data_IF_095133006911
#
_entry.id   IF_095133006911
#
_cell.length_a   1.000
_cell.length_b   1.000
_cell.length_c   1.000
_cell.angle_alpha   90.00
_cell.angle_beta   90.00
_cell.angle_gamma   90.00
#
_symmetry.space_group_name_H-M   'P 1'
#
loop_
_entity.id
_entity.type
_entity.pdbx_description
1 polymer ?
#
# COMPACT_ATOMS: atom_id res chain seq x y z
N UNK A 1 -8.35 1.79 15.30
CA UNK A 1 -7.61 2.60 14.86
C UNK A 1 -7.43 3.43 16.22
N UNK A 2 -7.66 3.22 17.27
CA UNK A 2 -7.26 4.27 18.40
C UNK A 2 -5.96 4.40 18.28
N UNK A 3 -5.42 6.08 18.21
CA UNK A 3 -4.22 6.47 18.13
C UNK A 3 -3.05 5.19 17.60
N UNK A 4 -3.15 6.09 16.49
CA UNK A 4 -1.68 6.02 15.81
C UNK A 4 -0.37 6.67 16.61
N UNK A 5 0.57 6.48 17.31
CA UNK A 5 0.86 6.85 18.12
C UNK A 5 1.65 8.23 17.45
N UNK A 6 1.45 9.27 18.17
CA UNK A 6 2.01 10.60 17.49
C UNK A 6 3.66 10.74 17.83
N UNK A 7 3.96 10.15 16.79
CA UNK A 7 5.75 10.41 16.85
C UNK A 7 5.79 12.07 17.00
N UNK A 8 6.34 12.84 17.78
CA UNK A 8 6.38 14.22 17.75
C UNK A 8 7.26 14.96 16.59
N UNK A 9 6.65 14.56 15.60
CA UNK A 9 6.78 14.71 14.40
C UNK A 9 6.47 16.46 13.50
N UNK A 10 6.79 17.44 13.88
CA UNK A 10 5.71 17.93 12.93
C UNK A 10 5.86 18.10 11.31
N UNK A 11 4.41 18.30 10.82
CA UNK A 11 3.81 18.01 10.03
C UNK A 11 3.62 19.45 9.03
N UNK A 12 4.35 19.61 7.45
CA UNK A 12 3.62 20.59 7.14
C UNK A 12 3.25 20.79 6.15
N UNK A 13 2.28 21.12 5.25
CA UNK A 13 1.75 21.26 3.62
C UNK A 13 2.93 22.15 3.07
N UNK A 14 2.85 20.36 2.13
CA UNK A 14 3.79 20.76 1.03
C UNK A 14 3.32 21.32 0.04
N UNK A 15 1.93 21.94 0.20
CA UNK A 15 1.23 21.98 -1.81
C UNK A 15 0.33 22.71 -1.59
N UNK A 16 -0.15 23.83 -2.17
CA UNK A 16 -1.61 24.41 -1.92
C UNK A 16 -1.16 26.07 -1.07
N UNK A 17 -2.16 26.82 -0.82
CA UNK A 17 -1.84 28.47 0.06
C UNK A 17 -1.30 27.81 1.24
N UNK A 18 -1.84 26.89 2.06
CA UNK A 18 -0.88 26.38 3.00
C UNK A 18 0.52 26.43 3.17
N UNK A 19 1.31 25.96 2.54
CA UNK A 19 2.14 25.60 2.13
C UNK A 19 3.33 25.99 3.56
N UNK A 20 3.90 25.18 3.89
CA UNK A 20 4.59 25.90 5.18
C UNK A 20 3.93 25.93 6.71
N UNK A 21 2.61 25.80 6.39
CA UNK A 21 2.02 25.72 7.88
C UNK A 21 2.07 24.56 8.51
N UNK A 22 1.90 24.41 10.20
CA UNK A 22 1.99 23.19 10.41
C UNK A 22 0.04 21.99 9.98
N UNK A 23 0.37 21.38 9.93
CA UNK A 23 -0.40 20.18 9.47
C UNK A 23 -0.88 19.01 10.41
N UNK A 24 -2.07 19.74 11.07
CA UNK A 24 -2.82 18.50 11.75
C UNK A 24 -2.72 16.86 11.16
N UNK A 25 -2.09 16.19 12.54
CA UNK A 25 -1.60 14.53 11.90
C UNK A 25 -2.88 13.79 12.38
N UNK A 26 -3.75 13.04 11.62
CA UNK A 26 -5.03 12.49 11.45
C UNK A 26 -4.77 11.09 12.09
N UNK A 27 -5.00 10.18 13.10
CA UNK A 27 -5.10 9.06 12.44
C UNK A 27 -5.52 8.32 11.80
N UNK A 28 -5.65 7.02 10.82
CA UNK A 28 -6.04 6.44 9.84
C UNK A 28 -7.75 6.52 9.43
N UNK A 29 -8.51 6.34 10.84
CA UNK A 29 -9.46 6.47 10.81
C UNK A 29 -10.03 7.57 10.74
N UNK A 30 -9.63 8.59 11.37
CA UNK A 30 -9.80 10.12 11.12
C UNK A 30 -9.83 10.74 9.38
N UNK A 31 -8.73 9.92 8.81
CA UNK A 31 -8.49 10.22 7.52
C UNK A 31 -9.49 9.78 6.46
N UNK A 32 -9.52 8.33 6.97
CA UNK A 32 -11.22 7.60 6.60
C UNK A 32 -12.04 8.25 6.65
N UNK A 33 -12.73 9.06 7.67
CA UNK A 33 -14.31 9.64 8.08
C UNK A 33 -14.10 11.03 6.77
N UNK A 34 -12.51 11.72 6.89
CA UNK A 34 -12.37 12.87 6.61
C UNK A 34 -12.80 12.39 4.76
N UNK A 35 -12.18 11.50 4.10
CA UNK A 35 -12.46 11.07 3.01
C UNK A 35 -13.60 10.57 2.72
N UNK A 36 -14.65 10.29 3.40
CA UNK A 36 -15.86 9.70 3.16
C UNK A 36 -16.44 10.13 3.00
N UNK A 37 -16.39 11.83 4.04
CA UNK A 37 -17.42 12.69 3.79
C UNK A 37 -16.79 13.80 2.94
N UNK A 38 -15.49 14.12 2.01
CA UNK A 38 -15.00 14.84 1.31
C UNK A 38 -14.74 14.51 0.15
N UNK A 39 -14.40 13.18 -0.29
CA UNK A 39 -13.75 12.76 -1.83
C UNK A 39 -14.62 12.86 -2.87
N UNK A 40 -15.49 12.79 -2.63
CA UNK A 40 -17.05 13.66 -3.94
C UNK A 40 -16.43 15.06 -4.15
N UNK A 41 -15.96 15.56 -3.41
CA UNK A 41 -15.92 17.33 -3.90
C UNK A 41 -14.43 17.46 -4.22
N UNK A 42 -13.69 16.77 -3.59
CA UNK A 42 -12.28 16.66 -3.75
C UNK A 42 -11.70 16.26 -5.40
N UNK A 43 -10.98 17.28 -5.71
CA UNK A 43 -10.52 16.99 -7.28
C UNK A 43 -9.20 15.85 -7.48
N UNK A 44 -9.76 14.67 -6.79
CA UNK A 44 -8.52 13.78 -7.02
C UNK A 44 -9.24 12.77 -6.75
N UNK A 45 -8.58 11.85 -8.58
CA UNK A 45 -9.32 10.19 -8.86
C UNK A 45 -8.43 9.09 -8.17
N UNK A 46 -7.17 9.32 -7.48
CA UNK A 46 -6.60 8.69 -6.41
C UNK A 46 -6.11 8.75 -5.33
N UNK A 47 -6.45 7.15 -4.27
CA UNK A 47 -5.92 7.88 -3.10
C UNK A 47 -4.33 6.81 -2.89
N UNK A 48 -3.64 7.48 -2.40
CA UNK A 48 -2.47 6.91 -2.05
C UNK A 48 -2.04 6.56 -0.46
N UNK A 49 -2.01 5.55 -0.30
CA UNK A 49 -1.06 4.91 0.92
C UNK A 49 0.19 4.89 1.02
N UNK A 50 1.04 5.80 1.06
CA UNK A 50 2.54 5.33 1.30
C UNK A 50 3.14 5.67 3.16
N UNK A 51 3.15 4.52 3.72
CA UNK A 51 3.74 3.25 2.80
C UNK A 51 2.77 2.17 4.07
N UNK A 52 2.54 1.32 3.04
CA UNK A 52 1.61 0.15 4.32
C UNK A 52 2.46 -0.40 5.26
N UNK A 53 3.63 -0.76 4.76
CA UNK A 53 4.48 -1.33 5.95
C UNK A 53 4.90 -0.08 7.13
N UNK A 54 4.67 1.13 6.97
CA UNK A 54 4.62 1.82 8.04
C UNK A 54 3.58 1.67 9.00
N UNK A 55 1.86 1.58 8.11
CA UNK A 55 0.89 1.61 8.82
C UNK A 55 0.51 -0.48 9.84
N UNK A 56 1.47 -0.57 8.90
CA UNK A 56 1.70 -2.38 9.89
C UNK A 56 1.98 -2.36 11.10
N UNK A 57 3.41 -1.42 11.31
CA UNK A 57 4.52 -1.35 12.26
C UNK A 57 3.76 -0.85 13.51
N UNK A 58 2.77 0.43 13.26
CA UNK A 58 1.86 1.22 14.17
C UNK A 58 0.51 0.25 14.33
N UNK A 59 -0.21 -0.35 13.85
CA UNK A 59 -0.84 -1.61 14.38
C UNK A 59 -0.53 -2.52 15.40
N UNK A 60 0.72 -2.76 14.76
CA UNK A 60 1.62 -4.06 15.45
C UNK A 60 1.62 -3.13 17.20
N UNK A 61 2.60 -2.28 17.17
CA UNK A 61 2.65 -1.24 18.38
C UNK A 61 0.86 -1.20 19.06
N UNK A 62 0.14 -0.72 18.27
CA UNK A 62 -1.03 -0.84 18.87
C UNK A 62 -1.69 -1.95 19.51
N UNK A 63 -1.64 -2.96 18.81
CA UNK A 63 -2.15 -4.39 19.11
C UNK A 63 -1.00 -5.07 20.57
N UNK A 64 0.31 -4.38 20.72
CA UNK A 64 1.18 -5.15 21.71
C UNK A 64 0.67 -3.57 22.65
N UNK A 65 0.62 -2.45 22.99
CA UNK A 65 -0.31 -1.77 23.80
C UNK A 65 -1.78 -2.50 24.21
N UNK A 66 -2.64 -2.57 23.57
CA UNK A 66 -3.42 -3.30 23.93
C UNK A 66 -3.51 -4.35 24.82
N UNK A 67 -2.52 -4.94 24.50
CA UNK A 67 -2.19 -6.63 25.30
C UNK A 67 -1.19 -6.37 26.37
N UNK A 68 -0.63 -5.57 26.84
CA UNK A 68 -0.01 -5.24 27.35
C UNK A 68 2.08 -6.18 26.98
N UNK A 69 1.65 -5.90 26.35
CA UNK A 69 2.75 -6.53 25.65
C UNK A 69 4.20 -5.39 25.12
N UNK A 70 5.11 -6.08 25.08
CA UNK A 70 6.57 -5.54 24.78
C UNK A 70 6.92 -5.43 22.76
N UNK A 71 6.66 -6.31 22.76
CA UNK A 71 6.62 -6.65 21.57
C UNK A 71 5.88 -7.96 20.80
N UNK A 72 5.36 -8.11 19.73
CA UNK A 72 4.65 -8.97 18.96
C UNK A 72 5.44 -10.68 18.96
N UNK A 73 4.55 -11.25 19.26
CA UNK A 73 4.86 -13.04 19.86
C UNK A 73 5.07 -12.75 21.09
N UNK A 74 4.93 -12.08 22.22
CA UNK A 74 5.52 -12.44 23.41
C UNK A 74 4.28 -12.83 24.05
N UNK A 75 4.52 -13.92 25.41
CA UNK A 75 3.70 -14.73 25.80
C UNK A 75 3.46 -16.00 25.04
N UNK A 76 2.06 -16.48 26.12
CA UNK A 76 1.44 -17.59 25.65
C UNK A 76 0.57 -16.95 24.44
N UNK A 77 0.68 -16.03 23.60
CA UNK A 77 -0.71 -15.61 22.75
C UNK A 77 -1.02 -16.82 21.74
N UNK A 78 0.40 -17.55 21.21
CA UNK A 78 -0.29 -18.84 19.99
C UNK A 78 -0.43 -18.19 18.70
N UNK A 79 0.15 -16.30 18.35
CA UNK A 79 -0.20 -16.19 17.28
C UNK A 79 -1.59 -15.25 17.99
N UNK A 80 -2.22 -15.13 18.32
CA UNK A 80 -3.13 -14.12 18.45
C UNK A 80 -3.13 -12.39 18.11
N UNK A 81 -1.79 -12.55 19.32
CA UNK A 81 -1.56 -10.70 18.56
C UNK A 81 -1.41 -10.19 16.73
N UNK A 82 -0.70 -11.29 16.50
CA UNK A 82 -0.29 -10.91 14.68
C UNK A 82 -2.05 -11.62 13.96
N UNK A 83 -2.65 -12.25 14.74
CA UNK A 83 -3.83 -12.20 14.27
C UNK A 83 -4.82 -11.21 14.02
N UNK A 84 -4.70 -10.75 15.53
CA UNK A 84 -5.27 -9.50 15.82
C UNK A 84 -5.03 -8.08 14.64
N UNK A 85 -3.44 -8.20 14.73
CA UNK A 85 -2.87 -6.82 13.85
C UNK A 85 -3.22 -7.38 12.36
N UNK A 86 -3.23 -8.71 11.68
CA UNK A 86 -3.25 -8.65 10.61
C UNK A 86 -5.00 -8.46 9.96
N UNK A 87 -5.73 -8.67 11.13
CA UNK A 87 -7.19 -8.55 10.91
C UNK A 87 -7.37 -6.98 11.11
N UNK A 88 -6.68 -5.83 12.16
CA UNK A 88 -6.96 -4.47 12.22
C UNK A 88 -6.50 -4.43 10.68
N UNK A 89 -5.31 -4.44 10.10
CA UNK A 89 -4.96 -3.91 8.96
C UNK A 89 -5.48 -4.38 7.40
N UNK A 90 -6.04 -5.24 7.41
CA UNK A 90 -7.11 -5.78 6.27
C UNK A 90 -8.47 -4.83 6.55
N UNK A 91 -8.72 -4.75 7.92
CA UNK A 91 -10.32 -4.07 8.30
C UNK A 91 -10.13 -2.52 7.37
N UNK A 92 -9.20 -1.65 7.85
CA UNK A 92 -8.92 -0.31 8.00
C UNK A 92 -8.64 -0.46 5.85
N UNK A 93 -7.81 -1.12 5.36
CA UNK A 93 -7.49 -1.48 4.04
C UNK A 93 -8.65 -1.65 3.25
N UNK A 94 -9.59 -2.55 3.79
CA UNK A 94 -11.07 -2.95 2.96
C UNK A 94 -11.99 -1.34 3.24
N UNK A 95 -12.25 -0.44 4.28
CA UNK A 95 -12.77 0.19 4.33
C UNK A 95 -12.24 0.72 2.70
N UNK A 96 -10.92 1.77 3.15
CA UNK A 96 -10.26 2.71 2.01
C UNK A 96 -11.17 2.45 0.28
N UNK A 97 -10.68 0.61 -0.05
CA UNK A 97 -11.24 0.12 -0.93
C UNK A 97 -12.27 0.24 -1.44
N UNK A 98 -13.51 0.05 -0.40
CA UNK A 98 -15.01 -0.17 -0.63
C UNK A 98 -15.27 1.53 -0.90
N UNK A 99 -14.71 2.40 0.38
CA UNK A 99 -14.91 4.18 -0.27
C UNK A 99 -14.21 4.22 -1.57
N UNK A 100 -13.34 4.22 -2.25
CA UNK A 100 -12.49 4.16 -3.72
C UNK A 100 -13.41 3.82 -4.33
N UNK A 101 -13.98 2.19 -4.62
CA UNK A 101 -14.61 1.40 -5.08
C UNK A 101 -16.30 2.30 -5.45
N UNK A 102 -16.60 2.41 -4.68
CA UNK A 102 -17.80 3.28 -4.46
C UNK A 102 -18.35 4.66 -4.93
N UNK A 103 -16.59 5.55 -5.38
CA UNK A 103 -16.65 6.90 -5.65
C UNK A 103 -16.04 6.47 -7.07
N UNK A 104 -16.13 5.62 -7.77
CA UNK A 104 -14.94 5.15 -9.18
C UNK A 104 -13.16 5.64 -8.74
N UNK A 105 -12.79 5.77 -7.38
CA UNK A 105 -11.53 6.12 -7.40
C UNK A 105 -10.63 4.92 -7.33
N UNK A 106 -9.34 5.28 -7.05
CA UNK A 106 -8.06 4.48 -7.46
C UNK A 106 -7.88 4.55 -6.26
N UNK A 107 -7.12 3.46 -5.70
CA UNK A 107 -6.71 3.27 -4.47
C UNK A 107 -5.07 2.41 -4.79
N UNK A 108 -3.93 2.99 -4.85
CA UNK A 108 -2.87 2.79 -4.36
C UNK A 108 -1.99 2.40 -3.61
N UNK A 109 -1.44 1.21 -3.23
CA UNK A 109 -0.75 0.74 -1.82
C UNK A 109 0.95 0.72 -2.53
N UNK A 110 1.47 1.44 -1.15
CA UNK A 110 2.97 1.66 -1.41
C UNK A 110 3.47 0.87 -0.55
N UNK A 111 4.59 -0.44 -0.56
CA UNK A 111 5.46 -0.78 0.50
C UNK A 111 6.84 -1.07 -0.13
N UNK A 112 7.46 -0.85 0.81
CA UNK A 112 8.87 -1.23 0.62
C UNK A 112 9.34 -2.97 -0.03
N UNK A 113 9.96 -3.07 -0.45
CA UNK A 113 10.15 -4.45 -0.92
C UNK A 113 11.30 -5.57 -0.22
N UNK A 114 10.97 -6.52 0.32
CA UNK A 114 11.54 -7.30 1.20
C UNK A 114 11.94 -8.94 0.49
N UNK A 115 13.47 -9.42 0.63
CA UNK A 115 13.37 -10.36 0.07
C UNK A 115 12.95 -11.40 1.49
N UNK A 116 12.51 -12.71 1.02
CA UNK A 116 11.67 -13.51 1.99
C UNK A 116 12.14 -14.91 1.43
N UNK A 117 13.25 -15.77 2.18
CA UNK A 117 13.17 -17.31 1.88
C UNK A 117 11.66 -18.12 1.82
N UNK A 118 12.03 -18.38 0.95
CA UNK A 118 10.29 -19.56 0.40
C UNK A 118 11.15 -21.26 0.57
N UNK A 119 10.36 -21.95 0.40
CA UNK A 119 10.96 -23.61 0.40
C UNK A 119 11.92 -23.63 -0.60
N UNK A 120 12.98 -24.91 -0.18
CA UNK A 120 13.88 -24.74 -1.07
C UNK A 120 15.22 -24.06 -1.27
N UNK A 121 15.46 -23.03 -0.48
CA UNK A 121 16.57 -21.91 -0.07
C UNK A 121 16.02 -20.67 -1.27
N UNK A 122 15.06 -20.54 -2.30
CA UNK A 122 14.69 -19.76 -2.92
C UNK A 122 13.99 -18.58 -2.32
N UNK A 123 14.44 -17.35 -2.86
CA UNK A 123 14.08 -15.98 -2.06
C UNK A 123 13.23 -15.76 -3.17
N UNK A 124 11.77 -15.10 -2.33
CA UNK A 124 10.65 -14.45 -3.11
C UNK A 124 10.72 -12.74 -2.65
N UNK A 125 10.63 -11.97 -3.68
CA UNK A 125 10.48 -10.59 -3.41
C UNK A 125 9.83 -9.93 -3.08
N UNK A 126 8.62 -9.61 -2.58
CA UNK A 126 7.55 -9.12 -2.51
C UNK A 126 7.48 -8.11 -0.98
N UNK A 127 6.10 -7.07 -1.00
CA UNK A 127 5.51 -6.05 0.36
C UNK A 127 6.80 -6.61 1.08
N UNK A 128 7.55 -5.85 2.23
CA UNK A 128 7.62 -5.70 3.77
C UNK A 128 6.31 -5.59 4.65
N UNK A 129 5.92 -6.69 4.64
CA UNK A 129 4.54 -7.54 5.18
C UNK A 129 4.68 -8.78 5.80
N UNK A 130 4.74 -8.75 7.43
CA UNK A 130 4.42 -9.87 7.55
C UNK A 130 3.61 -11.40 6.35
N UNK A 131 3.85 -12.25 6.43
CA UNK A 131 3.55 -12.91 5.20
C UNK A 131 2.11 -13.26 4.81
N UNK A 132 0.90 -13.35 5.88
CA UNK A 132 -0.14 -13.76 5.73
C UNK A 132 -1.21 -12.19 5.37
N UNK A 133 -0.39 -11.41 5.88
CA UNK A 133 -1.05 -9.78 5.41
C UNK A 133 -0.51 -9.84 3.90
N UNK A 134 0.80 -10.00 3.49
CA UNK A 134 1.21 -9.93 2.33
C UNK A 134 0.35 -10.10 1.14
N UNK A 135 0.22 -11.46 1.41
CA UNK A 135 -0.42 -12.81 0.86
C UNK A 135 -1.96 -12.02 0.59
N UNK A 136 -3.13 -11.94 1.50
CA UNK A 136 -4.12 -11.35 1.27
C UNK A 136 -4.47 -10.10 0.71
N UNK A 137 -3.28 -9.32 1.11
CA UNK A 137 -3.23 -7.65 -0.83
C UNK A 137 -3.19 -8.39 -1.43
N UNK A 138 -2.10 -8.56 -1.57
CA UNK A 138 -1.48 -8.94 -3.01
C UNK A 138 -2.66 -9.38 -3.82
N UNK A 139 -3.25 -10.91 -3.18
CA UNK A 139 -4.72 -11.46 -3.90
C UNK A 139 -5.72 -10.76 -4.48
N UNK A 140 -5.70 -9.41 -2.93
CA UNK A 140 -7.23 -8.33 -3.88
C UNK A 140 -6.79 -7.58 -4.64
N UNK A 141 -5.33 -6.87 -4.92
CA UNK A 141 -4.94 -6.48 -5.72
C UNK A 141 -5.29 -6.65 -7.14
N UNK A 142 -5.69 -5.27 -8.26
CA UNK A 142 -5.95 -5.44 -9.48
C UNK A 142 -4.37 -5.71 -10.06
N UNK A 143 -3.24 -5.06 -9.65
CA UNK A 143 -2.42 -4.51 -10.34
C UNK A 143 -1.17 -4.74 -9.39
N UNK A 144 -0.01 -5.61 -9.14
CA UNK A 144 1.24 -5.43 -8.41
C UNK A 144 2.59 -4.95 -9.77
N UNK A 145 3.26 -3.94 -9.17
CA UNK A 145 3.95 -3.30 -10.02
C UNK A 145 5.38 -3.44 -9.20
N UNK A 146 6.62 -3.82 -9.76
CA UNK A 146 7.99 -3.51 -8.61
C UNK A 146 8.38 -2.49 -9.26
N UNK A 147 8.94 -1.67 -8.71
CA UNK A 147 9.28 0.18 -9.04
C UNK A 147 10.87 -0.61 -8.99
N UNK A 148 11.73 -0.26 -9.69
CA UNK A 148 13.27 0.20 -9.28
C UNK A 148 13.82 1.23 -10.22
N UNK A 149 15.14 2.16 -9.58
CA UNK A 149 15.79 2.86 -10.61
C UNK A 149 17.22 1.95 -11.00
N UNK A 150 16.96 2.40 -12.35
CA UNK A 150 18.05 2.15 -13.37
C UNK A 150 19.24 2.79 -13.43
N UNK A 151 20.27 2.81 -13.02
CA UNK A 151 21.68 3.52 -12.28
C UNK A 151 22.08 3.84 -14.12
N UNK A 152 22.08 3.23 -14.78
CA UNK A 152 22.94 3.60 -16.02
C UNK A 152 21.95 4.46 -16.81
N UNK A 153 20.73 5.16 -17.04
CA UNK A 153 20.21 5.70 -17.40
C UNK A 153 19.30 6.72 -17.01
N UNK A 154 19.64 6.47 -14.98
CA UNK A 154 18.90 7.60 -14.28
C UNK A 154 17.49 7.31 -14.18
N UNK A 155 17.01 6.57 -14.59
CA UNK A 155 15.38 6.62 -14.85
C UNK A 155 14.82 5.10 -13.59
N UNK A 156 13.43 5.74 -13.65
CA UNK A 156 13.08 4.37 -12.93
C UNK A 156 11.47 3.90 -13.97
N UNK A 157 11.91 2.75 -13.49
CA UNK A 157 10.77 1.57 -14.38
C UNK A 157 9.81 1.09 -13.19
N UNK A 158 8.84 0.46 -14.02
CA UNK A 158 7.66 -0.19 -12.93
C UNK A 158 7.90 -1.60 -14.06
N UNK A 159 7.61 -2.60 -13.25
CA UNK A 159 7.55 -4.00 -13.91
C UNK A 159 6.29 -4.62 -13.61
N UNK A 160 5.79 -5.48 -14.29
CA UNK A 160 4.37 -6.45 -14.55
C UNK A 160 4.95 -7.88 -14.93
N UNK A 161 6.17 -7.94 -15.19
CA UNK A 161 6.61 -9.13 -15.36
C UNK A 161 6.57 -10.05 -13.66
N UNK A 162 5.73 -11.08 -14.61
CA UNK A 162 5.68 -12.06 -13.24
C UNK A 162 7.10 -13.18 -13.13
N UNK A 163 7.80 -12.98 -12.47
CA UNK A 163 9.42 -13.95 -12.58
C UNK A 163 8.97 -14.86 -10.99
N UNK A 164 9.47 -16.79 -10.97
CA UNK A 164 9.46 -17.01 -9.59
C UNK A 164 9.75 -16.41 -8.74
N UNK A 165 10.40 -15.47 -8.32
CA UNK A 165 11.19 -14.73 -7.51
C UNK A 165 10.85 -13.15 -7.26
N UNK A 166 9.46 -12.87 -7.75
CA UNK A 166 9.04 -11.60 -7.36
C UNK A 166 7.44 -11.66 -7.40
N UNK A 167 6.81 -11.02 -6.54
CA UNK A 167 5.94 -11.45 -6.39
C UNK A 167 4.68 -9.70 -7.11
N UNK A 168 4.95 -9.80 -8.30
CA UNK A 168 4.44 -9.22 -9.16
C UNK A 168 3.12 -9.68 -10.19
N UNK A 169 2.38 -8.72 -10.41
CA UNK A 169 1.30 -8.77 -11.81
C UNK A 169 0.46 -7.87 -11.99
N UNK A 170 -0.28 -8.32 -13.55
CA UNK A 170 -1.60 -7.67 -13.63
C UNK A 170 -2.69 -8.52 -14.06
N UNK A 171 -4.12 -8.00 -13.69
CA UNK A 171 -5.85 -8.86 -13.87
C UNK A 171 -5.83 -8.17 -15.55
N UNK A 172 -4.89 -6.75 -15.31
CA UNK A 172 -5.41 -5.91 -16.95
C UNK A 172 -4.42 -6.40 -17.84
N UNK A 173 -4.46 -6.94 -18.99
CA UNK A 173 -4.00 -7.85 -19.96
C UNK A 173 -3.13 -6.25 -20.69
N UNK A 174 -3.34 -5.33 -20.35
CA UNK A 174 -2.18 -4.55 -21.08
C UNK A 174 -0.97 -3.97 -20.89
N UNK A 175 -0.99 -4.47 -19.42
CA UNK A 175 0.09 -4.15 -18.42
C UNK A 175 0.59 -5.69 -18.18
N UNK A 176 0.08 -6.61 -18.22
CA UNK A 176 0.96 -8.28 -17.87
C UNK A 176 1.99 -8.06 -19.02
N UNK A 177 3.02 -9.03 -18.02
CA UNK A 177 4.52 -8.74 -18.79
C UNK A 177 5.36 -7.60 -19.11
N UNK A 178 4.74 -6.07 -18.95
CA UNK A 178 5.35 -5.12 -19.19
C UNK A 178 6.46 -4.28 -18.12
N UNK A 179 7.40 -4.22 -18.65
CA UNK A 179 8.28 -3.13 -18.17
C UNK A 179 8.26 -1.54 -18.96
N UNK A 180 7.54 -0.63 -17.95
CA UNK A 180 7.12 0.57 -18.53
C UNK A 180 8.23 1.49 -17.58
N UNK A 181 8.47 2.56 -18.36
CA UNK A 181 9.14 4.06 -17.53
C UNK A 181 8.18 4.07 -16.55
N UNK A 182 8.07 4.54 -14.93
CA UNK A 182 7.93 4.70 -13.83
C UNK A 182 7.00 6.14 -13.65
N UNK A 183 5.97 6.39 -15.30
CA UNK A 183 5.66 7.49 -15.51
C UNK A 183 3.76 7.12 -15.41
N UNK A 184 3.20 8.23 -15.17
CA UNK A 184 1.49 8.07 -15.47
C UNK A 184 1.31 7.62 -16.36
N UNK A 185 1.73 8.23 -18.11
CA UNK A 185 1.71 8.88 -19.23
C UNK A 185 1.94 7.61 -19.37
N UNK A 186 3.15 6.93 -19.27
CA UNK A 186 3.58 5.52 -19.74
C UNK A 186 2.57 4.39 -19.66
N UNK A 187 2.39 4.46 -18.21
CA UNK A 187 0.95 3.13 -17.77
C UNK A 187 -0.22 3.73 -18.58
N UNK A 188 -0.71 4.91 -18.64
CA UNK A 188 -2.12 4.66 -19.06
C UNK A 188 -2.26 4.57 -20.34
N UNK A 189 -1.16 5.32 -21.16
CA UNK A 189 -1.13 4.49 -22.46
C UNK A 189 -0.85 3.67 -23.22
N UNK A 190 -0.59 2.64 -22.45
CA UNK A 190 -0.68 1.07 -22.35
C UNK A 190 -1.85 0.44 -22.50
N UNK A 191 -2.50 0.97 -21.57
CA UNK A 191 -4.01 0.60 -20.89
C UNK A 191 -5.42 1.24 -21.71
N UNK A 192 -4.84 2.71 -22.59
CA UNK A 192 -5.64 3.18 -23.89
C UNK A 192 -5.30 2.96 -25.29
N UNK A 193 -4.34 1.78 -25.06
CA UNK A 193 -3.82 1.47 -26.80
C UNK A 193 -4.38 -0.11 -26.51
N UNK A 194 -4.74 -0.53 -25.21
CA UNK A 194 -5.66 -1.96 -25.47
C UNK A 194 -7.06 -1.57 -25.76
N UNK A 195 -7.63 -0.22 -25.73
CA UNK A 195 -9.03 -0.63 -25.39
C UNK A 195 -9.37 -0.38 -26.76
N UNK A 196 -8.57 0.51 -27.33
CA UNK A 196 -8.80 1.38 -28.99
C UNK A 196 -8.88 -0.34 -29.96
N UNK A 197 -8.18 -1.63 -29.34
CA UNK A 197 -7.71 -2.48 -30.04
C UNK A 197 -9.19 -3.65 -29.73
N UNK A 198 -9.96 -3.21 -28.49
CA UNK A 198 -11.02 -4.31 -28.56
C UNK A 198 -12.08 -3.42 -29.43
N UNK A 199 -12.15 -2.71 -29.46
CA UNK A 199 -13.22 -1.49 -30.23
C UNK A 199 -13.50 -1.43 -31.15
#
# INVERSE_FOLDING_TARGET
>A
IESVPNNEREYYHRTGDKVGEPMEVYSMVEVYFYLKENLKKLPYDTIVIDTIDHINRWIEAAVCDERGQTAMGEGSSWGADWAQARKKNLDIIKKFQLLCKSLGRNLVLISHAKSTVITDGKSQLGPELPRGLSYALTASADVIGYATANKEDSKFYISFQAYDERTVGSRLKPLAQKVLEFDYNSVMNEILKYKEQES
#
